data_IF_362379642325
#
_entry.id   IF_362379642325
#
_cell.length_a   1.000
_cell.length_b   1.000
_cell.length_c   1.000
_cell.angle_alpha   90.00
_cell.angle_beta   90.00
_cell.angle_gamma   90.00
#
_symmetry.space_group_name_H-M   'P 1'
#
loop_
_entity.id
_entity.type
_entity.pdbx_description
1 polymer ?
#
# COMPACT_ATOMS: atom_id res chain seq x y z
N UNK A 1 -18.25 -7.62 40.03
CA UNK A 1 -17.67 -9.26 39.99
C UNK A 1 -16.14 -9.12 38.82
N UNK A 2 -15.35 -9.58 40.47
CA UNK A 2 -13.82 -8.81 39.66
C UNK A 2 -13.07 -10.45 39.71
N UNK A 3 -13.16 -10.78 38.30
CA UNK A 3 -12.19 -11.97 38.00
C UNK A 3 -10.81 -11.87 38.48
N UNK A 4 -10.08 -12.92 39.06
CA UNK A 4 -8.71 -12.49 39.74
C UNK A 4 -7.81 -13.62 38.70
N UNK A 5 -7.23 -12.59 37.93
CA UNK A 5 -6.57 -13.32 36.80
C UNK A 5 -5.20 -14.22 37.44
N UNK A 6 -5.14 -15.53 37.73
CA UNK A 6 -4.49 -16.42 38.32
C UNK A 6 -2.79 -16.42 37.90
N UNK A 7 -1.92 -15.42 38.39
CA UNK A 7 -0.19 -15.61 38.31
C UNK A 7 -0.11 -17.28 38.86
N UNK A 8 -0.12 -17.85 38.12
CA UNK A 8 0.94 -19.34 38.16
C UNK A 8 2.11 -18.65 38.01
N UNK A 9 2.72 -18.90 39.48
CA UNK A 9 4.20 -18.93 39.68
C UNK A 9 5.12 -20.08 39.65
N UNK A 10 5.34 -20.05 38.38
CA UNK A 10 6.48 -21.36 37.52
C UNK A 10 7.40 -22.31 38.59
N UNK A 11 6.96 -23.40 38.59
CA UNK A 11 8.19 -23.85 39.59
C UNK A 11 9.32 -23.73 39.38
N UNK A 12 10.28 -23.48 40.19
CA UNK A 12 11.75 -23.74 39.99
C UNK A 12 12.27 -25.22 40.17
N UNK A 13 12.29 -25.69 38.84
CA UNK A 13 13.03 -27.28 38.85
C UNK A 13 14.69 -26.43 39.04
N UNK A 14 15.34 -27.59 40.12
CA UNK A 14 16.71 -27.62 40.62
C UNK A 14 17.94 -27.73 39.50
N UNK A 15 18.56 -26.63 39.41
CA UNK A 15 19.34 -27.00 38.16
C UNK A 15 19.17 -26.05 36.55
N UNK A 16 18.74 -26.04 36.23
CA UNK A 16 18.07 -24.44 35.05
C UNK A 16 17.82 -23.50 35.50
N UNK A 17 19.26 -22.34 35.10
CA UNK A 17 19.26 -20.83 35.41
C UNK A 17 18.28 -19.98 33.87
N UNK A 18 17.59 -19.37 34.72
CA UNK A 18 16.50 -18.85 33.68
C UNK A 18 16.80 -17.34 34.10
N UNK A 19 17.30 -16.86 32.38
CA UNK A 19 18.24 -15.20 32.55
C UNK A 19 16.60 -14.92 31.45
N UNK A 20 16.04 -14.02 32.29
CA UNK A 20 14.99 -13.31 31.26
C UNK A 20 15.72 -11.63 31.19
N UNK A 21 16.12 -11.55 29.93
CA UNK A 21 16.78 -10.31 29.23
C UNK A 21 15.27 -9.53 29.54
N UNK A 22 15.45 -8.47 29.74
CA UNK A 22 15.09 -7.34 29.65
C UNK A 22 14.55 -6.96 28.40
N UNK A 23 13.37 -6.86 28.25
CA UNK A 23 12.48 -6.28 26.91
C UNK A 23 12.70 -4.54 26.63
N UNK A 24 14.10 -4.16 26.64
CA UNK A 24 14.20 -3.00 25.89
C UNK A 24 13.56 -2.50 25.31
N UNK A 25 12.95 -2.68 24.18
CA UNK A 25 12.21 -2.61 23.05
C UNK A 25 10.61 -2.37 23.50
N UNK A 26 10.38 -3.09 24.41
CA UNK A 26 8.58 -2.78 24.92
C UNK A 26 8.90 -1.51 26.10
N UNK A 27 9.98 -1.21 26.51
CA UNK A 27 10.35 0.06 27.26
C UNK A 27 10.25 1.62 26.19
N UNK A 28 11.18 1.13 25.53
CA UNK A 28 11.17 2.25 24.72
C UNK A 28 10.05 2.58 23.25
N UNK A 29 9.54 1.55 22.76
CA UNK A 29 8.36 1.39 22.29
C UNK A 29 6.68 1.62 22.45
N UNK A 30 7.20 1.50 23.63
CA UNK A 30 5.72 1.60 24.64
C UNK A 30 5.41 2.30 25.71
N UNK A 31 6.54 3.03 25.90
CA UNK A 31 6.21 3.66 27.38
C UNK A 31 6.06 3.09 28.53
N UNK A 32 5.64 1.76 28.72
CA UNK A 32 4.85 0.77 29.57
C UNK A 32 3.67 0.47 29.07
N UNK A 33 3.07 -0.81 29.41
CA UNK A 33 2.18 -1.75 29.01
C UNK A 33 1.21 -0.79 29.25
N UNK A 34 0.34 -0.82 28.31
CA UNK A 34 -0.38 0.97 27.95
C UNK A 34 -1.77 0.41 26.84
N UNK A 35 -2.75 -0.01 27.06
CA UNK A 35 -3.73 -0.18 26.22
C UNK A 35 -4.09 1.36 25.27
N UNK A 36 -5.32 1.77 24.23
CA UNK A 36 -5.20 2.65 24.32
C UNK A 36 -6.08 3.69 24.90
N UNK A 37 -5.34 4.85 25.54
CA UNK A 37 -6.07 5.54 26.31
C UNK A 37 -5.59 5.48 27.87
N UNK A 38 -4.40 4.94 27.88
CA UNK A 38 -4.44 4.65 29.23
C UNK A 38 -2.63 5.96 29.46
N UNK A 39 -2.03 6.13 30.11
CA UNK A 39 -1.11 7.41 30.63
C UNK A 39 -0.08 6.61 29.38
N UNK A 40 0.73 7.30 28.57
CA UNK A 40 1.95 7.01 27.87
C UNK A 40 1.74 6.17 26.30
N UNK A 41 0.58 5.93 26.24
CA UNK A 41 -0.55 5.29 25.01
C UNK A 41 -0.60 6.59 23.92
N UNK A 42 -0.73 6.58 22.45
CA UNK A 42 -1.25 7.35 21.48
C UNK A 42 -2.60 7.56 21.79
N UNK A 43 -2.83 9.11 22.17
CA UNK A 43 -4.61 9.43 22.60
C UNK A 43 -5.32 8.78 21.73
N UNK A 44 -6.35 8.79 22.18
CA UNK A 44 -7.72 7.82 21.37
C UNK A 44 -8.19 9.08 20.59
N UNK A 45 -8.41 10.01 20.72
CA UNK A 45 -8.76 11.16 20.11
C UNK A 45 -7.58 11.49 18.97
N UNK A 46 -6.37 11.27 18.87
CA UNK A 46 -5.39 11.27 17.97
C UNK A 46 -5.49 10.13 16.80
N UNK A 47 -5.77 8.99 17.15
CA UNK A 47 -6.29 7.35 16.52
C UNK A 47 -7.38 8.37 15.68
N UNK A 48 -8.42 8.74 16.83
CA UNK A 48 -9.74 8.95 15.92
C UNK A 48 -9.90 9.53 14.69
N UNK A 49 -9.18 11.27 15.11
CA UNK A 49 -8.52 12.09 14.24
C UNK A 49 -7.98 11.80 13.02
N UNK A 50 -6.98 10.76 12.88
CA UNK A 50 -6.12 10.25 12.32
C UNK A 50 -6.50 9.03 11.19
N UNK A 51 -7.85 8.44 12.13
CA UNK A 51 -9.18 7.65 11.10
C UNK A 51 -10.03 8.60 10.28
N UNK A 52 -10.28 10.04 10.94
CA UNK A 52 -11.11 10.80 10.12
C UNK A 52 -10.61 11.20 8.85
N UNK A 53 -9.34 11.94 9.17
CA UNK A 53 -8.46 12.03 7.57
C UNK A 53 -8.09 10.93 6.59
N UNK A 54 -8.22 9.85 7.29
CA UNK A 54 -7.85 8.94 6.14
C UNK A 54 -8.78 8.45 5.58
N UNK A 55 -10.20 8.29 6.41
CA UNK A 55 -11.66 8.01 5.40
C UNK A 55 -11.91 9.72 4.34
N UNK A 56 -11.50 10.94 5.15
CA UNK A 56 -11.50 11.79 3.70
C UNK A 56 -10.81 11.37 2.69
N UNK A 57 -9.28 10.89 2.82
CA UNK A 57 -8.71 10.77 1.73
C UNK A 57 -8.99 9.74 0.89
N UNK A 58 -10.02 8.40 1.58
CA UNK A 58 -10.43 7.40 1.01
C UNK A 58 -11.57 7.82 0.13
N UNK A 59 -12.61 9.03 0.59
CA UNK A 59 -13.32 9.30 -0.52
C UNK A 59 -12.97 10.14 -1.93
N UNK A 60 -11.58 10.32 -1.82
CA UNK A 60 -11.23 11.28 -3.17
C UNK A 60 -10.27 10.09 -3.60
N UNK A 61 -10.00 9.45 -3.06
CA UNK A 61 -9.10 8.34 -3.71
C UNK A 61 -9.52 7.84 -5.49
N UNK A 62 -10.56 7.72 -5.82
CA UNK A 62 -11.09 6.84 -7.11
C UNK A 62 -10.66 8.51 -7.92
N UNK A 63 -11.00 9.63 -7.52
CA UNK A 63 -10.97 10.69 -8.18
C UNK A 63 -9.31 10.88 -8.80
N UNK A 64 -8.11 10.48 -7.92
CA UNK A 64 -7.01 10.75 -8.03
C UNK A 64 -6.80 9.86 -8.02
N UNK A 65 -7.07 8.55 -8.44
CA UNK A 65 -6.70 7.15 -9.33
C UNK A 65 -7.01 7.56 -10.62
N UNK A 66 -7.98 8.19 -10.82
CA UNK A 66 -8.78 8.20 -12.03
C UNK A 66 -7.64 9.50 -13.04
N UNK A 67 -7.02 10.35 -12.16
CA UNK A 67 -6.22 11.69 -12.73
C UNK A 67 -4.72 10.33 -13.38
N UNK A 68 -4.31 10.30 -12.20
CA UNK A 68 -3.26 8.96 -12.35
C UNK A 68 -3.47 8.32 -14.02
N UNK A 69 -4.54 7.25 -13.80
CA UNK A 69 -5.21 6.68 -15.17
C UNK A 69 -4.63 7.80 -16.75
N UNK A 70 -5.40 9.25 -16.42
CA UNK A 70 -5.79 10.05 -17.51
C UNK A 70 -4.11 10.49 -18.06
N UNK A 71 -2.90 10.54 -16.94
CA UNK A 71 -1.66 10.92 -16.95
C UNK A 71 -0.80 9.87 -17.86
N UNK A 72 -1.33 8.53 -17.21
CA UNK A 72 -0.35 7.24 -17.78
C UNK A 72 -1.25 7.60 -18.91
N UNK A 73 -2.25 7.48 -20.24
CA UNK A 73 -2.57 7.87 -20.89
C UNK A 73 -1.94 8.82 -21.46
N UNK A 74 -1.90 9.69 -21.18
CA UNK A 74 -1.24 11.02 -21.96
C UNK A 74 0.53 11.23 -22.19
N UNK A 75 0.97 10.10 -21.18
CA UNK A 75 2.62 9.67 -21.25
C UNK A 75 2.79 8.64 -22.38
N UNK A 76 1.60 7.38 -22.79
CA UNK A 76 1.46 6.31 -23.49
C UNK A 76 1.21 7.17 -24.98
N UNK A 77 0.27 8.38 -25.12
CA UNK A 77 0.40 8.77 -26.18
C UNK A 77 1.71 9.64 -26.74
N UNK A 78 2.35 10.41 -26.05
CA UNK A 78 3.50 10.77 -25.91
C UNK A 78 4.73 9.55 -26.48
N UNK A 79 4.69 8.23 -26.08
CA UNK A 79 5.75 7.43 -26.35
C UNK A 79 5.36 6.68 -28.06
N UNK A 80 3.73 7.09 -28.69
CA UNK A 80 3.81 7.12 -29.58
C UNK A 80 4.42 7.95 -30.70
N UNK A 81 3.48 9.10 -30.27
CA UNK A 81 3.94 10.38 -31.13
C UNK A 81 5.28 10.92 -31.62
N UNK A 82 6.64 10.73 -30.32
CA UNK A 82 7.17 11.08 -30.31
C UNK A 82 7.84 10.35 -29.97
N UNK A 83 8.44 8.72 -30.58
CA UNK A 83 9.54 7.89 -30.29
C UNK A 83 10.87 8.29 -29.86
N UNK A 84 11.28 9.75 -30.02
CA UNK A 84 12.94 10.25 -29.38
C UNK A 84 12.90 10.35 -28.02
N UNK A 85 11.37 10.38 -27.60
CA UNK A 85 11.28 10.71 -26.15
C UNK A 85 10.75 9.36 -25.36
N UNK A 86 10.47 8.44 -25.92
CA UNK A 86 9.77 7.42 -25.67
C UNK A 86 10.42 6.64 -24.03
N UNK A 87 12.10 6.68 -23.97
CA UNK A 87 12.78 5.87 -22.79
C UNK A 87 12.05 7.28 -21.75
N UNK A 88 12.38 8.35 -22.20
CA UNK A 88 11.64 9.32 -20.98
C UNK A 88 10.27 9.14 -20.47
N UNK A 89 9.62 9.02 -21.47
CA UNK A 89 7.66 8.77 -21.26
C UNK A 89 7.81 7.03 -20.51
N UNK A 90 8.67 6.19 -20.29
CA UNK A 90 8.48 5.40 -19.69
C UNK A 90 9.19 5.29 -18.85
N UNK A 91 10.26 6.13 -18.36
CA UNK A 91 10.47 6.18 -17.08
C UNK A 91 9.50 6.90 -16.01
N UNK A 92 8.47 8.05 -16.56
CA UNK A 92 7.77 8.57 -15.87
C UNK A 92 6.45 7.73 -15.41
N UNK A 93 6.02 6.51 -16.57
CA UNK A 93 5.04 5.72 -16.38
C UNK A 93 5.52 4.98 -15.01
N UNK A 94 6.88 4.18 -15.42
CA UNK A 94 7.27 3.53 -14.26
C UNK A 94 7.21 4.03 -13.02
N UNK A 95 7.47 5.14 -12.62
CA UNK A 95 7.31 6.00 -11.16
C UNK A 95 5.38 6.14 -11.15
N UNK A 96 5.50 6.45 -11.87
CA UNK A 96 3.52 6.50 -11.66
C UNK A 96 3.42 5.27 -11.37
N UNK A 97 3.66 3.87 -12.01
CA UNK A 97 3.64 3.00 -11.37
C UNK A 97 3.85 2.17 -10.33
N UNK A 98 4.80 2.44 -9.69
CA UNK A 98 5.46 2.48 -8.38
C UNK A 98 4.69 3.07 -7.47
N UNK A 99 4.33 4.06 -7.22
CA UNK A 99 3.19 4.84 -6.49
C UNK A 99 2.05 4.36 -6.15
N UNK A 100 1.08 4.01 -7.51
CA UNK A 100 0.21 3.22 -7.53
C UNK A 100 -0.32 1.94 -6.54
N UNK A 101 1.06 1.10 -7.19
CA UNK A 101 1.46 -0.02 -6.34
C UNK A 101 1.47 -0.09 -4.81
N UNK A 102 1.64 1.21 -4.46
CA UNK A 102 2.17 1.22 -2.78
C UNK A 102 0.47 1.98 -2.30
N UNK A 103 0.38 2.63 -3.04
CA UNK A 103 -1.61 3.16 -2.72
C UNK A 103 -2.81 2.42 -2.77
N UNK A 104 -3.09 1.56 -3.62
CA UNK A 104 -4.04 0.93 -4.07
C UNK A 104 -4.62 -0.43 -2.30
N UNK A 105 -3.34 -0.73 -2.22
CA UNK A 105 -3.38 -1.53 -1.17
C UNK A 105 -3.91 -0.94 0.11
N UNK A 106 -3.80 -0.01 0.23
CA UNK A 106 -4.07 0.75 1.22
C UNK A 106 -5.66 1.76 2.00
N UNK A 107 -6.10 1.76 0.03
CA UNK A 107 -7.45 2.43 0.24
C UNK A 107 -8.27 0.94 -0.39
N UNK A 108 -8.34 -0.04 -0.33
CA UNK A 108 -9.14 -1.23 -0.81
C UNK A 108 -9.00 -1.13 -2.12
N UNK A 109 -8.50 -0.99 -2.86
CA UNK A 109 -8.41 -1.31 -4.47
C UNK A 109 -7.34 -2.45 -4.58
N UNK A 110 -7.15 -4.08 -4.39
CA UNK A 110 -6.35 -4.50 -4.62
C UNK A 110 -6.08 -4.68 -5.85
N UNK A 111 -6.88 -4.66 -6.93
CA UNK A 111 -6.82 -4.67 -8.18
C UNK A 111 -5.94 -3.47 -8.72
N UNK A 112 -5.95 -2.46 -8.57
CA UNK A 112 -5.00 -1.32 -9.08
C UNK A 112 -3.69 -1.45 -8.56
N UNK A 113 -3.69 -1.97 -7.37
CA UNK A 113 -2.37 -2.84 -6.92
C UNK A 113 -1.76 -3.58 -7.92
N UNK A 114 -2.67 -4.74 -7.85
CA UNK A 114 -2.04 -6.24 -8.94
C UNK A 114 -1.48 -5.45 -10.39
N UNK A 115 -2.46 -4.23 -10.90
CA UNK A 115 -1.91 -4.11 -12.26
C UNK A 115 -0.60 -3.36 -12.00
N UNK A 116 -0.74 -2.06 -10.88
CA UNK A 116 0.24 -1.03 -10.58
C UNK A 116 1.58 -2.00 -10.69
N UNK A 117 2.09 -2.88 -9.72
CA UNK A 117 2.84 -4.18 -10.10
C UNK A 117 3.40 -4.37 -10.97
N UNK A 118 2.26 -4.78 -12.08
CA UNK A 118 2.52 -5.91 -12.95
C UNK A 118 3.20 -4.77 -14.25
N UNK A 119 2.58 -3.51 -14.50
CA UNK A 119 3.13 -2.13 -14.96
C UNK A 119 4.44 -2.03 -14.62
N UNK A 120 4.99 -1.64 -13.82
CA UNK A 120 6.15 -1.70 -12.85
C UNK A 120 7.35 -2.47 -12.97
N UNK A 121 6.98 -3.47 -12.98
CA UNK A 121 8.05 -4.78 -13.42
C UNK A 121 7.68 -4.69 -14.93
N UNK A 122 6.84 -4.33 -15.66
CA UNK A 122 7.30 -4.58 -17.18
C UNK A 122 8.10 -3.48 -17.23
N UNK A 123 7.98 -2.06 -17.04
CA UNK A 123 8.74 -0.95 -17.20
C UNK A 123 9.64 -1.22 -16.75
N UNK A 124 10.35 -2.03 -16.22
CA UNK A 124 11.76 -2.01 -14.98
C UNK A 124 12.92 -1.89 -15.79
N UNK A 125 12.78 -3.29 -17.20
CA UNK A 125 13.46 -3.83 -17.65
C UNK A 125 13.72 -3.21 -18.98
N UNK A 126 13.26 -1.82 -19.57
CA UNK A 126 12.81 -1.89 -20.97
C UNK A 126 14.52 -0.64 -21.24
N UNK A 127 15.57 -1.50 -21.77
CA UNK A 127 16.90 -1.09 -22.23
C UNK A 127 16.26 -0.77 -23.55
N UNK A 128 15.43 -1.60 -23.84
CA UNK A 128 14.88 -1.25 -25.58
C UNK A 128 13.50 -1.23 -25.57
N UNK A 129 12.88 0.30 -25.30
CA UNK A 129 11.59 0.80 -25.73
C UNK A 129 11.19 0.05 -26.70
N UNK A 130 10.63 -1.32 -26.85
CA UNK A 130 9.96 -1.33 -28.36
C UNK A 130 8.47 -1.11 -28.29
N UNK A 131 8.35 -1.30 -29.46
CA UNK A 131 6.42 -1.20 -29.79
C UNK A 131 5.51 -2.13 -28.98
N UNK A 132 5.99 -3.40 -28.88
CA UNK A 132 5.68 -4.49 -28.25
C UNK A 132 5.56 -3.98 -26.55
N UNK A 133 6.59 -2.99 -25.95
CA UNK A 133 6.27 -2.67 -24.73
C UNK A 133 5.19 -1.56 -24.44
N UNK A 134 5.13 -0.46 -25.69
CA UNK A 134 4.19 0.20 -25.61
C UNK A 134 2.37 0.08 -25.60
N UNK A 135 2.77 -1.33 -26.42
CA UNK A 135 1.10 -1.95 -26.39
C UNK A 135 1.00 -2.54 -25.15
N UNK A 136 2.24 -3.22 -24.22
CA UNK A 136 2.14 -3.92 -23.49
C UNK A 136 1.31 -2.75 -22.30
N UNK A 137 2.05 -1.43 -22.05
CA UNK A 137 1.49 -0.55 -21.06
C UNK A 137 0.42 -0.36 -21.54
N UNK A 138 -0.09 0.20 -22.56
CA UNK A 138 -1.71 0.58 -23.25
C UNK A 138 -2.59 -0.73 -22.29
N UNK A 139 -2.13 -2.06 -22.84
CA UNK A 139 -3.34 -2.95 -21.70
C UNK A 139 -3.15 -2.40 -20.78
N UNK A 140 -2.27 -2.59 -19.75
CA UNK A 140 -2.38 -2.43 -18.48
C UNK A 140 -3.29 -1.11 -17.53
N UNK A 141 -3.37 -0.07 -19.19
CA UNK A 141 -4.06 0.90 -18.36
C UNK A 141 -4.96 0.80 -18.91
N UNK A 142 -5.95 0.70 -20.42
CA UNK A 142 -7.17 0.45 -20.76
C UNK A 142 -7.72 -0.64 -19.17
N UNK A 143 -7.28 -2.13 -18.88
CA UNK A 143 -7.46 -2.93 -17.32
C UNK A 143 -7.85 -1.77 -16.19
N UNK A 144 -6.52 -0.95 -16.09
CA UNK A 144 -7.07 0.10 -14.94
C UNK A 144 -7.99 0.82 -14.86
N UNK A 145 -8.05 1.42 -16.17
CA UNK A 145 -9.45 2.32 -16.54
C UNK A 145 -10.89 1.40 -16.49
N UNK A 146 -10.69 0.04 -16.79
CA UNK A 146 -12.20 -0.50 -16.63
C UNK A 146 -12.30 -0.92 -15.25
N UNK A 147 -11.46 -1.29 -14.35
CA UNK A 147 -11.47 -1.38 -13.04
C UNK A 147 -11.95 -0.17 -12.09
N UNK A 148 -11.71 1.15 -12.33
CA UNK A 148 -12.60 2.36 -11.74
C UNK A 148 -13.46 2.16 -12.25
N UNK A 149 -13.72 2.58 -13.86
CA UNK A 149 -14.97 2.49 -14.47
C UNK A 149 -16.19 1.55 -14.38
N UNK A 150 -15.88 0.46 -14.08
CA UNK A 150 -16.70 -0.59 -13.31
C UNK A 150 -16.95 -0.61 -11.68
N UNK A 151 -16.29 0.63 -11.41
CA UNK A 151 -16.63 0.54 -9.96
C UNK A 151 -16.17 -0.74 -9.00
N UNK A 152 -15.15 -1.21 -9.76
CA UNK A 152 -15.20 -2.47 -9.01
C UNK A 152 -14.13 -2.54 -7.72
N UNK A 153 -14.48 -2.60 -6.78
CA UNK A 153 -14.28 -2.55 -5.24
C UNK A 153 -13.83 -4.19 -4.51
N UNK A 154 -13.15 -3.71 -3.89
CA UNK A 154 -12.29 -5.32 -3.63
C UNK A 154 -11.62 -6.71 -5.00
N UNK A 155 -11.71 -7.55 -4.63
CA UNK A 155 -10.97 -8.35 -5.47
C UNK A 155 -11.73 -8.55 -6.84
N UNK A 156 -12.57 -8.20 -6.98
CA UNK A 156 -13.71 -7.97 -8.86
C UNK A 156 -14.35 -9.61 -8.12
N UNK A 157 -14.12 -10.31 -6.75
CA UNK A 157 -15.07 -11.24 -6.97
C UNK A 157 -14.96 -12.60 -7.36
N UNK A 158 -15.20 -13.67 -6.60
CA UNK A 158 -14.79 -15.24 -7.39
C UNK A 158 -16.01 -15.08 -8.79
N UNK A 159 -15.32 -15.42 -9.19
CA UNK A 159 -16.04 -16.26 -10.69
C UNK A 159 -16.30 -17.36 -11.32
#
# INVERSE_FOLDING_TARGET
MSSPAAQGKAEKVPGVRFYIIRNVLQEKAAGGSVGPGEKGGIPIEAIQAAEAEFHKMSEDYPDWVQSLIDELLDNYRRCIDTPELRHEKVAVIHDIAHDMKGQGGTFGYPLITNFGDSLFKCTHKSEECSDNLVELIKAHVDGMKAVISGRVSGDGGEI
#
